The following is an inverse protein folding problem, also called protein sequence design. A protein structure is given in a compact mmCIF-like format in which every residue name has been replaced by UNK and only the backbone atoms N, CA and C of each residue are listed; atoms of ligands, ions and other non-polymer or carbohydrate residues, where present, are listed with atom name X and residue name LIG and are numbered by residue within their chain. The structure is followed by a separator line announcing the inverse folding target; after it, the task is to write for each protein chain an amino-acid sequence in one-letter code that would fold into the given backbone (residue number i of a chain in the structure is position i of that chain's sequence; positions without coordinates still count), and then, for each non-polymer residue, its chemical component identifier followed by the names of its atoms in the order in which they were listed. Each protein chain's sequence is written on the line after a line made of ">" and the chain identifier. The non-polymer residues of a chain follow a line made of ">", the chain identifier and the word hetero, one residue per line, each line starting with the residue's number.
data_IF_302608245788
#
_entry.id   IF_302608245788
#
_cell.length_a   1.000
_cell.length_b   1.000
_cell.length_c   1.000
_cell.angle_alpha   90.00
_cell.angle_beta   90.00
_cell.angle_gamma   90.00
#
_symmetry.space_group_name_H-M   'P 1'
#
loop_
_entity.id
_entity.type
_entity.pdbx_description
1 polymer ?
#
# COMPACT_ATOMS: atom_id res chain seq x y z
N UNK A 1 -7.51 -57.32 -16.32
CA UNK A 1 -7.84 -56.93 -14.98
C UNK A 1 -6.92 -57.13 -13.97
N UNK A 2 -6.79 -56.23 -12.91
CA UNK A 2 -6.19 -56.12 -11.35
C UNK A 2 -5.32 -54.55 -11.82
N UNK A 3 -5.66 -53.49 -11.64
CA UNK A 3 -5.37 -52.87 -10.47
C UNK A 3 -5.64 -51.48 -9.93
N UNK A 4 -7.17 -52.11 -8.97
CA UNK A 4 -7.98 -51.32 -8.46
C UNK A 4 -6.83 -50.88 -7.04
N UNK A 5 -6.12 -49.72 -5.99
CA UNK A 5 -5.88 -49.46 -4.96
C UNK A 5 -4.80 -48.52 -4.62
N UNK A 6 -4.78 -47.36 -5.46
CA UNK A 6 -3.75 -46.99 -4.43
C UNK A 6 -4.22 -45.37 -4.68
N UNK A 7 -5.54 -44.69 -3.74
CA UNK A 7 -6.24 -43.68 -3.37
C UNK A 7 -6.14 -43.78 -1.84
N UNK A 8 -5.63 -44.21 -0.99
CA UNK A 8 -6.49 -44.72 0.43
C UNK A 8 -5.03 -44.03 1.43
N UNK A 9 -3.96 -43.27 0.86
CA UNK A 9 -2.84 -43.16 1.97
C UNK A 9 -2.12 -42.16 2.02
N UNK A 10 -2.94 -40.76 1.40
CA UNK A 10 -2.31 -39.43 1.05
C UNK A 10 -3.28 -38.14 2.30
N UNK A 11 -4.23 -38.82 3.23
CA UNK A 11 -4.85 -38.10 4.09
C UNK A 11 -3.94 -38.23 5.65
N UNK A 12 -3.58 -38.58 5.84
CA UNK A 12 -2.68 -38.38 7.21
C UNK A 12 -1.64 -37.48 7.57
N UNK A 13 -0.61 -36.80 6.58
CA UNK A 13 0.24 -35.71 6.74
C UNK A 13 -0.07 -35.01 6.56
N UNK A 14 -1.40 -34.59 5.93
CA UNK A 14 -1.79 -32.75 6.44
C UNK A 14 -2.15 -32.24 7.95
N UNK A 15 -2.50 -33.24 8.39
CA UNK A 15 -2.74 -32.66 10.26
C UNK A 15 -2.01 -31.80 11.12
N UNK A 16 -0.15 -31.90 10.41
CA UNK A 16 0.93 -31.54 11.38
C UNK A 16 0.88 -29.99 11.09
N UNK A 17 0.27 -28.98 10.26
CA UNK A 17 0.00 -28.18 10.36
C UNK A 17 -0.59 -26.96 11.28
N UNK A 18 -0.77 -27.80 12.57
CA UNK A 18 -1.31 -27.72 13.40
C UNK A 18 -0.92 -25.92 14.02
N UNK A 19 -1.27 -24.61 13.57
CA UNK A 19 -1.49 -23.20 14.78
C UNK A 19 0.03 -22.64 14.89
N UNK A 20 0.36 -22.23 14.13
CA UNK A 20 1.55 -20.95 14.17
C UNK A 20 0.69 -19.90 14.45
N UNK A 21 -0.02 -19.59 16.39
CA UNK A 21 -0.12 -18.53 16.95
C UNK A 21 0.61 -17.50 16.85
N UNK A 22 0.73 -16.84 15.61
CA UNK A 22 1.34 -15.80 16.01
C UNK A 22 1.17 -14.87 17.24
N UNK A 23 1.77 -14.82 17.51
CA UNK A 23 1.76 -14.09 19.02
C UNK A 23 2.26 -12.38 19.18
N UNK A 24 0.91 -11.79 19.03
CA UNK A 24 0.76 -10.70 19.48
C UNK A 24 2.01 -10.05 20.10
N UNK A 25 3.13 -10.18 20.22
CA UNK A 25 3.81 -8.93 20.47
C UNK A 25 3.79 -7.81 20.85
N UNK A 26 3.44 -7.00 21.87
CA UNK A 26 3.33 -5.90 22.16
C UNK A 26 4.39 -5.05 21.42
N UNK A 27 4.39 -4.37 20.12
CA UNK A 27 5.16 -3.43 19.36
C UNK A 27 5.71 -2.38 20.53
N UNK A 28 6.81 -2.61 20.98
CA UNK A 28 7.53 -1.12 21.44
C UNK A 28 7.93 -0.31 19.59
N UNK A 29 6.99 1.18 19.87
CA UNK A 29 7.58 2.07 18.63
C UNK A 29 8.98 1.69 18.38
N UNK A 30 9.92 1.09 17.93
CA UNK A 30 10.91 1.37 17.57
C UNK A 30 11.44 3.04 16.70
N UNK A 31 11.45 4.08 17.94
CA UNK A 31 12.05 4.99 17.23
C UNK A 31 13.13 5.05 16.23
N UNK A 32 12.99 4.94 14.85
CA UNK A 32 14.25 4.83 14.35
C UNK A 32 15.07 6.23 14.10
N UNK A 33 16.26 6.18 13.77
CA UNK A 33 16.99 7.36 13.51
C UNK A 33 16.43 7.69 12.77
N UNK A 34 16.08 7.48 11.69
CA UNK A 34 15.15 7.84 10.43
C UNK A 34 14.03 7.84 10.46
N UNK A 35 13.04 8.22 11.16
CA UNK A 35 11.67 7.77 11.38
C UNK A 35 10.86 9.07 10.50
N UNK A 36 9.85 9.01 9.57
CA UNK A 36 9.57 10.09 8.83
C UNK A 36 8.27 10.42 9.57
N UNK A 37 7.85 9.74 10.77
CA UNK A 37 6.55 10.29 11.23
C UNK A 37 7.28 11.44 12.36
N UNK A 38 8.28 11.75 12.66
CA UNK A 38 8.91 12.87 13.74
C UNK A 38 8.72 14.07 13.17
N UNK A 39 7.81 14.93 14.43
CA UNK A 39 7.60 16.26 13.66
C UNK A 39 5.96 16.14 13.30
N UNK A 40 5.70 15.26 13.00
CA UNK A 40 4.43 15.48 12.34
C UNK A 40 3.06 15.84 13.71
N UNK A 41 2.23 15.96 13.11
CA UNK A 41 0.95 16.45 13.63
C UNK A 41 0.39 14.91 13.79
N UNK A 42 -0.74 14.79 14.91
CA UNK A 42 -1.77 12.95 14.18
C UNK A 42 -2.26 13.13 13.26
N UNK A 43 -2.59 13.83 12.31
CA UNK A 43 -3.42 13.87 11.11
C UNK A 43 -2.70 13.52 10.22
N UNK A 44 -1.67 14.63 9.88
CA UNK A 44 -0.03 14.43 9.32
C UNK A 44 0.29 12.52 9.17
N UNK A 45 0.45 12.07 10.62
CA UNK A 45 0.80 10.58 10.72
C UNK A 45 -0.25 10.02 9.79
N UNK A 46 -1.63 9.75 10.08
CA UNK A 46 -2.54 9.33 9.45
C UNK A 46 -2.65 9.13 8.24
N UNK A 47 -2.51 10.79 7.36
CA UNK A 47 -2.00 10.89 5.72
C UNK A 47 -1.03 10.01 5.82
N UNK A 48 -0.13 9.89 6.08
CA UNK A 48 1.59 9.34 6.02
C UNK A 48 0.61 7.65 6.17
N UNK A 49 0.71 7.35 6.83
CA UNK A 49 0.22 6.01 6.90
C UNK A 49 -0.78 5.01 6.27
N UNK A 50 -1.77 6.03 5.85
CA UNK A 50 -2.95 5.80 4.86
C UNK A 50 -2.06 5.54 3.34
N UNK A 51 -1.05 6.70 2.85
CA UNK A 51 -0.68 6.47 1.64
C UNK A 51 0.42 5.25 1.48
N UNK A 52 1.12 5.65 2.80
CA UNK A 52 2.43 3.87 3.27
C UNK A 52 1.36 2.78 2.70
N UNK A 53 0.50 2.82 3.27
CA UNK A 53 -0.34 0.86 3.09
C UNK A 53 -1.08 1.30 1.71
N UNK A 54 -1.35 1.94 1.08
CA UNK A 54 -1.98 2.16 -0.59
C UNK A 54 -0.77 2.13 -1.37
N UNK A 55 0.42 2.61 -0.88
CA UNK A 55 1.60 2.29 -2.12
C UNK A 55 2.16 1.02 -1.68
N UNK A 56 1.81 0.21 -0.49
CA UNK A 56 2.68 -0.95 -0.23
C UNK A 56 1.53 -2.16 -0.79
N UNK A 57 0.25 -1.95 -0.67
CA UNK A 57 -0.74 -3.25 -1.58
C UNK A 57 -1.02 -2.63 -2.52
N UNK A 58 -1.17 -1.75 -3.75
CA UNK A 58 -1.63 -1.99 -4.75
C UNK A 58 -0.95 -0.97 -5.90
N UNK A 59 0.53 -0.40 -5.54
CA UNK A 59 1.24 0.15 -5.96
C UNK A 59 2.59 -0.93 -6.30
N UNK A 60 3.32 -0.97 -5.06
CA UNK A 60 4.18 -1.61 -5.15
C UNK A 60 4.37 -3.01 -5.68
N UNK A 61 3.36 -3.96 -5.39
CA UNK A 61 3.61 -5.36 -6.61
C UNK A 61 3.32 -5.18 -7.48
N UNK A 62 3.04 -4.31 -8.34
CA UNK A 62 2.60 -4.14 -9.58
C UNK A 62 3.73 -3.14 -10.22
N UNK A 63 4.45 -2.36 -9.59
CA UNK A 63 5.03 -1.34 -9.88
C UNK A 63 6.21 -1.92 -11.14
N UNK A 64 7.04 -3.11 -11.29
CA UNK A 64 8.02 -3.45 -11.84
C UNK A 64 7.29 -3.66 -13.41
N UNK A 65 6.27 -4.36 -13.47
CA UNK A 65 5.57 -4.74 -14.56
C UNK A 65 4.76 -3.89 -15.22
N UNK A 66 4.57 -2.67 -14.31
CA UNK A 66 3.76 -1.29 -15.06
C UNK A 66 5.04 -0.58 -16.11
N UNK A 67 6.19 -0.63 -15.12
CA UNK A 67 7.52 0.19 -15.67
C UNK A 67 7.83 -0.89 -16.93
N UNK A 68 8.00 -2.21 -16.97
CA UNK A 68 8.77 -2.87 -18.21
C UNK A 68 7.63 -2.91 -19.39
N UNK A 69 6.27 -2.85 -19.20
CA UNK A 69 5.76 -3.10 -20.31
C UNK A 69 4.67 -1.67 -20.48
N UNK A 70 4.90 -0.82 -19.87
CA UNK A 70 4.85 0.83 -20.00
C UNK A 70 3.57 1.14 -19.99
N UNK A 71 2.92 0.43 -18.98
CA UNK A 71 1.88 -0.04 -18.62
C UNK A 71 0.91 1.70 -17.84
N UNK A 72 -0.24 2.50 -18.49
CA UNK A 72 -0.62 3.40 -17.60
C UNK A 72 -1.69 2.47 -16.83
N UNK A 73 -1.29 2.81 -15.09
CA UNK A 73 -2.51 1.97 -14.14
C UNK A 73 -3.65 2.82 -14.11
N UNK A 74 -4.45 3.15 -14.85
CA UNK A 74 -5.81 3.21 -14.40
C UNK A 74 -6.88 3.36 -13.28
N UNK A 75 -6.77 1.71 -13.22
CA UNK A 75 -8.30 0.95 -11.98
C UNK A 75 -7.49 1.73 -11.10
N UNK A 76 -5.67 1.40 -10.91
CA UNK A 76 -5.12 2.31 -9.37
C UNK A 76 -5.19 3.54 -9.16
N UNK A 77 -5.52 4.15 -10.23
CA UNK A 77 -5.02 6.11 -10.00
C UNK A 77 -6.71 6.56 -9.95
N UNK A 78 -7.83 5.78 -10.18
CA UNK A 78 -8.45 5.37 -9.79
C UNK A 78 -8.72 5.43 -8.21
N UNK A 79 -8.76 4.03 -8.14
CA UNK A 79 -8.62 3.60 -6.15
C UNK A 79 -7.85 5.25 -5.23
N UNK A 80 -6.59 5.42 -5.85
CA UNK A 80 -6.00 6.48 -5.40
C UNK A 80 -6.82 8.10 -5.05
N UNK A 81 -7.37 8.16 -6.24
CA UNK A 81 -8.40 9.51 -6.38
C UNK A 81 -9.18 9.08 -5.30
N UNK A 82 -10.11 8.15 -4.66
CA UNK A 82 -10.65 7.79 -4.11
C UNK A 82 -10.77 8.20 -2.24
N UNK A 83 -9.23 8.09 -2.21
CA UNK A 83 -8.61 8.21 -1.26
C UNK A 83 -8.81 9.56 -0.71
N UNK A 84 -8.51 10.68 -1.93
CA UNK A 84 -8.33 11.77 -1.70
C UNK A 84 -6.94 12.38 -2.34
N UNK A 85 -6.46 11.09 -3.36
CA UNK A 85 -5.14 11.44 -3.88
C UNK A 85 -5.03 12.30 -5.24
N UNK A 86 -6.04 12.01 -5.62
CA UNK A 86 -6.15 12.75 -7.39
C UNK A 86 -6.01 14.16 -7.41
N UNK A 87 -6.29 14.85 -5.69
CA UNK A 87 -6.92 16.20 -5.81
C UNK A 87 -6.16 16.32 -4.36
N UNK A 88 -4.98 16.31 -3.98
CA UNK A 88 -4.48 16.31 -2.54
C UNK A 88 -4.72 17.67 -2.17
N UNK A 89 -4.51 19.11 -2.44
CA UNK A 89 -4.44 20.99 -2.50
C UNK A 89 -4.93 21.48 -3.43
N UNK A 90 -6.21 20.46 -4.05
CA UNK A 90 -7.56 21.06 -4.34
C UNK A 90 -8.21 21.25 -3.82
N UNK A 91 -8.88 22.88 -4.27
CA UNK A 91 -9.94 23.62 -3.07
C UNK A 91 -11.26 21.85 -3.17
N UNK A 92 -11.93 22.35 -1.62
CA UNK A 92 -13.00 20.84 -1.44
C UNK A 92 -14.31 21.18 -2.36
N UNK A 93 -14.78 22.42 -2.43
CA UNK A 93 -15.75 23.44 -3.43
C UNK A 93 -15.95 22.33 -5.04
N UNK A 94 -14.60 21.93 -5.54
CA UNK A 94 -14.89 21.06 -6.97
C UNK A 94 -14.21 19.56 -6.60
N UNK A 95 -14.19 19.40 -5.37
CA UNK A 95 -14.14 17.58 -4.94
C UNK A 95 -12.57 17.44 -4.64
N UNK A 96 -11.85 18.42 -4.25
CA UNK A 96 -10.23 18.29 -3.93
C UNK A 96 -9.99 17.90 -2.78
N UNK A 97 -9.19 18.10 -2.04
CA UNK A 97 -8.85 17.53 -0.29
C UNK A 97 -8.46 18.40 0.17
N UNK A 98 -8.19 19.60 -0.08
CA UNK A 98 -8.21 20.70 0.31
C UNK A 98 -7.22 21.16 1.43
N UNK A 99 -5.75 19.81 1.42
CA UNK A 99 -5.18 19.56 2.19
C UNK A 99 -4.03 20.82 2.45
N UNK A 100 -2.94 20.68 2.91
CA UNK A 100 -1.62 21.89 2.63
C UNK A 100 -0.39 21.23 2.14
N UNK A 101 0.40 22.34 1.57
CA UNK A 101 1.47 21.76 0.97
C UNK A 101 2.23 20.56 1.39
N UNK A 102 2.39 20.95 2.83
CA UNK A 102 3.06 19.94 3.68
C UNK A 102 2.38 18.26 3.47
N UNK A 103 0.87 18.63 4.13
CA UNK A 103 0.51 16.96 3.91
C UNK A 103 0.20 16.54 2.52
N UNK A 104 0.44 17.32 1.59
CA UNK A 104 0.86 16.85 0.20
C UNK A 104 1.89 16.08 0.18
N UNK A 105 3.14 16.59 0.54
CA UNK A 105 4.50 15.99 0.61
C UNK A 105 4.97 14.83 1.31
N UNK A 106 4.34 14.58 2.31
CA UNK A 106 3.86 13.25 3.58
C UNK A 106 3.31 12.75 2.81
N UNK A 107 2.18 13.46 1.92
CA UNK A 107 1.59 11.71 1.15
C UNK A 107 2.24 11.89 -0.16
N UNK A 108 3.03 12.05 -0.84
CA UNK A 108 3.92 11.87 -1.93
C UNK A 108 4.86 10.88 -1.87
N UNK A 109 5.60 11.50 -0.64
CA UNK A 109 6.38 10.84 0.07
C UNK A 109 6.36 9.39 0.27
N UNK A 110 5.21 9.54 1.09
CA UNK A 110 4.64 7.66 1.29
C UNK A 110 4.49 7.15 0.17
N UNK A 111 3.46 7.74 -0.94
CA UNK A 111 3.53 6.76 -2.25
C UNK A 111 4.57 6.32 -3.34
N UNK A 112 5.19 7.25 -3.10
CA UNK A 112 6.97 7.01 -3.78
C UNK A 112 7.57 6.31 -3.59
N UNK A 113 7.41 5.59 -2.56
CA UNK A 113 7.51 4.08 -2.14
C UNK A 113 7.49 2.91 -2.64
N UNK A 114 6.13 3.07 -2.95
CA UNK A 114 5.70 2.23 -3.97
C UNK A 114 5.95 2.09 -5.52
N UNK A 115 5.80 3.21 -5.99
CA UNK A 115 6.17 3.52 -7.74
C UNK A 115 6.30 4.97 -7.64
N UNK A 116 7.78 5.44 -7.94
CA UNK A 116 7.72 6.87 -8.23
C UNK A 116 7.33 7.72 -9.16
N UNK A 117 7.56 6.90 -10.28
CA UNK A 117 6.74 7.42 -12.00
C UNK A 117 5.63 7.24 -11.61
N UNK A 118 4.54 6.46 -11.30
CA UNK A 118 2.84 6.87 -11.24
C UNK A 118 2.95 7.94 -10.05
N UNK A 119 3.79 8.11 -9.18
CA UNK A 119 3.76 9.19 -7.92
C UNK A 119 4.03 10.34 -8.58
N UNK A 120 4.68 10.42 -9.38
CA UNK A 120 5.23 11.50 -10.06
C UNK A 120 4.13 11.90 -11.15
N UNK A 121 3.56 10.97 -11.78
CA UNK A 121 2.20 11.42 -12.56
C UNK A 121 1.35 11.95 -12.23
N UNK A 122 0.84 11.59 -10.70
CA UNK A 122 -0.05 12.17 -9.87
C UNK A 122 -0.04 13.45 -9.90
N UNK A 123 1.36 14.02 -9.30
CA UNK A 123 1.67 15.14 -8.74
C UNK A 123 1.68 16.52 -10.04
N UNK A 124 1.38 15.43 -10.77
CA UNK A 124 1.39 16.89 -12.57
C UNK A 124 0.02 16.42 -12.68
N UNK A 125 -1.12 15.70 -12.52
CA UNK A 125 -2.29 15.73 -12.76
C UNK A 125 -2.72 16.54 -11.96
N UNK A 126 -3.78 17.15 -13.37
CA UNK A 126 -4.46 18.17 -12.29
C UNK A 126 -6.29 17.71 -13.17
#
# INVERSE_FOLDING_TARGET
>A
MLRKGCWRLQARLCFLYRSVQVSKSGHRKLVSCIDPSMGLNEEQKEFQKVAFNFAAQEMAPNMAEWDQKELFPVEMMQKAAQLGFGGVYVRTDVGGSGLSRLDTSIIFEALATGCTSTTAYISIHK
#
